data_IF_307710695330
#
_entry.id   IF_307710695330
#
_cell.length_a   1.000
_cell.length_b   1.000
_cell.length_c   1.000
_cell.angle_alpha   90.00
_cell.angle_beta   90.00
_cell.angle_gamma   90.00
#
_symmetry.space_group_name_H-M   'P 1'
#
loop_
_entity.id
_entity.type
_entity.pdbx_description
1 polymer ?
#
# COMPACT_ATOMS: atom_id res chain seq x y z
N UNK A 1 8.06 3.59 29.67
CA UNK A 1 8.99 2.92 28.82
C UNK A 1 8.27 1.66 28.15
N UNK A 2 7.45 0.97 28.97
CA UNK A 2 7.21 -0.23 28.88
C UNK A 2 5.24 -0.59 29.47
N UNK A 3 4.87 0.72 29.04
CA UNK A 3 3.55 0.78 29.23
C UNK A 3 2.66 1.13 28.44
N UNK A 4 3.52 0.88 27.01
CA UNK A 4 2.36 0.97 26.00
C UNK A 4 2.97 -0.23 25.14
N UNK A 5 2.47 -1.11 24.63
CA UNK A 5 3.25 -2.58 23.79
C UNK A 5 3.03 -2.31 22.37
N UNK A 6 2.03 -1.05 21.85
CA UNK A 6 1.65 -1.04 19.81
C UNK A 6 2.69 0.05 19.88
N UNK A 7 3.02 1.43 21.13
CA UNK A 7 3.92 2.00 20.78
C UNK A 7 5.13 1.59 20.59
N UNK A 8 5.52 0.26 21.34
CA UNK A 8 6.97 -0.52 21.39
C UNK A 8 7.36 -1.20 20.56
N UNK A 9 6.41 -2.05 19.84
CA UNK A 9 6.03 -2.93 18.59
C UNK A 9 6.10 -1.65 17.86
N UNK A 10 5.84 -0.54 17.00
CA UNK A 10 6.19 0.75 16.49
C UNK A 10 7.44 0.82 16.04
N UNK A 11 8.09 1.12 17.38
CA UNK A 11 9.11 1.69 17.24
C UNK A 11 10.03 0.31 17.31
N UNK A 12 10.06 -0.82 17.75
CA UNK A 12 11.00 -2.00 17.15
C UNK A 12 10.80 -2.43 15.75
N UNK A 13 9.83 -2.03 15.12
CA UNK A 13 9.61 -2.58 13.99
C UNK A 13 10.41 -1.19 13.13
N UNK A 14 10.16 -0.17 13.09
CA UNK A 14 10.61 0.91 12.97
C UNK A 14 12.32 1.03 12.94
N UNK A 15 13.17 0.06 13.92
CA UNK A 15 14.03 0.57 14.30
C UNK A 15 14.84 -0.54 13.71
N UNK A 16 14.02 -2.05 13.71
CA UNK A 16 14.17 -3.36 12.58
C UNK A 16 14.71 -2.79 11.41
N UNK A 17 13.44 -2.26 10.70
CA UNK A 17 14.25 -1.70 9.09
C UNK A 17 14.79 -0.40 9.07
N UNK A 18 15.19 0.56 10.03
CA UNK A 18 16.40 1.16 9.73
C UNK A 18 18.07 0.23 10.16
N UNK A 19 17.94 -0.72 11.06
CA UNK A 19 19.01 -1.67 10.76
C UNK A 19 19.16 -2.28 9.66
N UNK A 20 18.53 -3.17 9.09
CA UNK A 20 17.87 -3.58 7.94
C UNK A 20 19.15 -2.78 6.59
N UNK A 21 18.39 -1.60 6.51
CA UNK A 21 19.04 -0.37 5.50
C UNK A 21 20.20 0.10 6.33
N UNK A 22 21.03 -0.13 7.16
CA UNK A 22 22.32 -0.28 7.76
C UNK A 22 22.78 -0.90 7.44
N UNK A 23 22.52 -2.50 7.56
CA UNK A 23 23.39 -3.96 7.73
C UNK A 23 23.64 -3.93 5.76
N UNK A 24 22.28 -3.88 5.07
CA UNK A 24 22.50 -3.80 3.90
C UNK A 24 23.49 -2.95 2.72
N UNK A 25 24.04 -1.78 3.53
CA UNK A 25 24.59 -0.80 3.11
C UNK A 25 26.03 -1.03 3.13
N UNK A 26 26.66 -1.78 4.64
CA UNK A 26 27.69 -1.82 5.20
C UNK A 26 28.51 -3.23 4.23
N UNK A 27 26.91 -4.42 3.86
CA UNK A 27 26.96 -5.40 2.93
C UNK A 27 27.47 -5.03 1.46
N UNK A 28 26.80 -4.28 1.41
CA UNK A 28 27.14 -3.87 -0.11
C UNK A 28 28.70 -3.14 -0.29
N UNK A 29 29.02 -2.23 0.70
CA UNK A 29 30.27 -1.50 0.82
C UNK A 29 31.70 -3.19 1.12
N UNK A 30 31.26 -4.04 1.92
CA UNK A 30 31.97 -5.22 1.64
C UNK A 30 32.22 -5.93 0.22
N UNK A 31 30.89 -6.12 0.18
CA UNK A 31 31.00 -6.76 -1.52
C UNK A 31 32.13 -6.06 -2.24
N UNK A 32 31.74 -4.68 -2.42
CA UNK A 32 33.09 -3.76 -3.72
C UNK A 32 33.87 -3.92 -3.31
N UNK A 33 34.39 -3.99 -2.12
CA UNK A 33 36.14 -4.21 -1.47
C UNK A 33 36.16 -5.20 -1.79
N UNK A 34 35.66 -6.48 -1.38
CA UNK A 34 36.28 -7.34 -1.77
C UNK A 34 36.05 -7.76 -3.57
N UNK A 35 35.46 -6.99 -4.04
CA UNK A 35 35.55 -7.39 -5.54
C UNK A 35 36.73 -6.79 -5.59
N UNK A 36 36.84 -5.35 -5.44
CA UNK A 36 38.23 -4.70 -5.66
C UNK A 36 39.89 -5.49 -5.56
N UNK A 37 39.41 -6.23 -4.57
CA UNK A 37 40.66 -6.79 -4.19
C UNK A 37 41.09 -7.99 -5.02
N UNK A 38 39.96 -8.66 -5.43
CA UNK A 38 39.80 -10.24 -6.47
C UNK A 38 40.16 -9.63 -8.18
N UNK A 39 39.66 -8.12 -8.22
CA UNK A 39 40.38 -7.25 -9.45
C UNK A 39 41.87 -7.19 -9.41
N UNK A 40 42.15 -6.52 -8.48
CA UNK A 40 44.07 -6.34 -8.37
C UNK A 40 44.40 -7.89 -8.34
N UNK A 41 44.09 -8.45 -8.36
CA UNK A 41 44.94 -10.03 -8.40
C UNK A 41 44.88 -10.66 -9.58
N UNK A 42 43.45 -10.45 -10.05
CA UNK A 42 43.31 -10.45 -11.57
C UNK A 42 44.33 -9.98 -12.56
N UNK A 43 44.22 -8.64 -12.48
CA UNK A 43 45.70 -7.84 -13.22
C UNK A 43 47.04 -8.06 -12.99
N UNK A 44 47.24 -9.00 -11.96
CA UNK A 44 48.14 -9.81 -12.02
C UNK A 44 48.46 -11.48 -12.36
N UNK A 45 47.61 -12.01 -12.66
CA UNK A 45 47.67 -13.59 -12.54
C UNK A 45 46.60 -13.77 -13.74
N UNK A 46 46.11 -14.36 -14.95
CA UNK A 46 45.19 -14.46 -15.60
C UNK A 46 44.54 -15.85 -14.89
N UNK A 47 43.57 -16.14 -14.39
CA UNK A 47 42.57 -17.02 -14.07
C UNK A 47 41.22 -16.61 -14.65
N UNK A 48 41.28 -17.75 -15.66
CA UNK A 48 40.10 -17.46 -15.89
C UNK A 48 38.42 -18.13 -15.01
N UNK A 49 38.54 -18.81 -14.08
CA UNK A 49 37.84 -19.65 -12.97
C UNK A 49 37.61 -18.32 -12.13
N UNK A 50 38.65 -17.47 -11.63
CA UNK A 50 38.67 -16.15 -10.83
C UNK A 50 37.63 -15.05 -11.17
N UNK A 51 38.28 -14.79 -12.87
CA UNK A 51 37.04 -14.17 -13.83
C UNK A 51 35.64 -14.03 -13.65
N UNK A 52 35.18 -15.67 -13.83
CA UNK A 52 33.83 -15.73 -14.00
C UNK A 52 33.15 -15.64 -13.01
N UNK A 53 33.97 -15.50 -11.45
CA UNK A 53 33.56 -15.54 -9.95
C UNK A 53 33.53 -13.88 -10.04
N UNK A 54 34.09 -13.25 -10.22
CA UNK A 54 34.03 -12.09 -10.20
C UNK A 54 33.09 -11.47 -11.40
N UNK A 55 32.84 -11.99 -12.40
CA UNK A 55 31.54 -11.48 -13.25
C UNK A 55 29.87 -12.15 -12.55
N UNK A 56 30.17 -13.08 -11.75
CA UNK A 56 28.95 -13.67 -11.35
C UNK A 56 28.76 -12.55 -9.98
N UNK A 57 29.66 -12.04 -8.92
CA UNK A 57 30.12 -11.30 -8.11
C UNK A 57 29.00 -9.75 -8.41
N UNK A 58 29.63 -9.40 -9.11
CA UNK A 58 29.61 -8.18 -9.77
C UNK A 58 28.40 -7.46 -10.84
N UNK A 59 27.23 -8.88 -11.01
CA UNK A 59 26.49 -9.30 -11.51
C UNK A 59 24.97 -9.40 -9.80
N UNK A 60 25.76 -9.65 -9.56
CA UNK A 60 24.82 -9.80 -8.05
C UNK A 60 25.30 -8.45 -7.21
N UNK A 61 26.27 -7.56 -7.15
CA UNK A 61 25.94 -6.53 -6.68
C UNK A 61 25.30 -4.94 -7.43
N UNK A 62 25.20 -5.08 -8.66
CA UNK A 62 24.39 -4.76 -9.30
C UNK A 62 23.12 -4.57 -9.14
N UNK A 63 22.82 -5.71 -9.36
CA UNK A 63 20.98 -6.52 -9.33
C UNK A 63 20.33 -5.71 -7.39
N UNK A 64 21.77 -5.95 -6.95
CA UNK A 64 20.94 -5.43 -4.91
C UNK A 64 21.34 -4.02 -5.09
N UNK A 65 22.55 -3.58 -5.65
CA UNK A 65 22.61 -1.48 -6.19
C UNK A 65 21.21 -1.26 -6.83
N UNK A 66 20.66 -1.98 -7.98
CA UNK A 66 18.67 -1.70 -8.18
C UNK A 66 17.88 -1.75 -7.37
N UNK A 67 17.86 -2.57 -6.97
CA UNK A 67 16.97 -2.55 -5.65
C UNK A 67 17.01 -1.41 -4.54
N UNK A 68 18.32 -1.36 -4.03
CA UNK A 68 18.60 -0.01 -3.27
C UNK A 68 18.16 1.12 -4.48
N UNK A 69 18.58 1.57 -5.02
CA UNK A 69 18.26 2.72 -6.21
C UNK A 69 16.23 2.98 -6.47
N UNK A 70 15.69 1.71 -6.31
CA UNK A 70 14.29 1.56 -6.58
C UNK A 70 13.77 1.72 -5.19
N UNK A 71 14.60 1.25 -4.09
CA UNK A 71 13.70 1.33 -2.46
C UNK A 71 14.42 3.06 -2.51
N UNK A 72 14.71 3.88 -3.31
CA UNK A 72 15.32 5.42 -2.58
C UNK A 72 13.96 6.66 -3.54
N UNK A 73 13.79 5.51 -4.40
CA UNK A 73 12.21 6.39 -5.18
C UNK A 73 11.24 6.29 -4.10
N UNK A 74 10.80 5.28 -3.47
CA UNK A 74 9.72 5.22 -2.50
C UNK A 74 10.41 5.98 -1.16
N UNK A 75 9.77 7.22 -1.72
CA UNK A 75 9.77 8.61 -0.43
C UNK A 75 8.25 8.75 -0.03
N UNK A 76 6.92 8.43 -0.05
CA UNK A 76 6.05 8.21 0.29
C UNK A 76 5.94 7.82 1.83
N UNK A 77 4.88 8.70 2.15
CA UNK A 77 4.21 8.31 3.75
C UNK A 77 3.84 6.82 3.45
N UNK A 78 3.33 6.02 2.79
CA UNK A 78 2.75 4.55 3.20
C UNK A 78 3.70 3.90 2.32
N UNK A 79 4.53 4.03 1.48
CA UNK A 79 5.11 3.11 0.58
C UNK A 79 5.85 1.77 1.04
N UNK A 80 6.18 2.62 2.27
CA UNK A 80 6.77 1.29 2.83
C UNK A 80 5.77 0.38 3.71
N UNK A 81 5.04 0.32 3.58
CA UNK A 81 3.57 -0.70 4.25
C UNK A 81 2.90 -1.86 3.67
N UNK A 82 2.52 -2.73 3.75
CA UNK A 82 1.78 -4.30 2.97
C UNK A 82 0.54 -3.06 2.25
N UNK A 83 0.42 -3.53 1.38
CA UNK A 83 -0.69 -3.24 0.32
C UNK A 83 -1.67 -4.04 0.70
N UNK A 84 -3.01 -3.31 0.24
CA UNK A 84 -4.64 -4.62 -0.44
C UNK A 84 -4.74 -3.96 -1.77
N UNK A 85 -4.75 -4.88 -2.25
CA UNK A 85 -4.84 -5.00 -4.14
C UNK A 85 -5.96 -5.69 -3.94
N UNK A 86 -7.37 -4.81 -5.17
CA UNK A 86 -8.66 -5.11 -5.86
C UNK A 86 -8.57 -5.03 -7.36
N UNK A 87 -8.79 -6.17 -8.22
CA UNK A 87 -8.71 -6.65 -9.25
C UNK A 87 -10.63 -6.72 -9.80
N UNK A 88 -10.40 -6.03 -10.66
CA UNK A 88 -12.12 -5.93 -11.01
C UNK A 88 -11.93 -6.25 -12.74
N UNK A 89 -12.88 -7.51 -13.20
CA UNK A 89 -13.10 -7.35 -14.68
C UNK A 89 -13.83 -6.01 -14.93
N UNK A 90 -13.48 -5.56 -16.19
CA UNK A 90 -14.08 -4.43 -16.87
C UNK A 90 -15.20 -4.74 -17.99
N UNK A 91 -14.82 -4.25 -19.53
CA UNK A 91 -15.27 -4.59 -20.68
C UNK A 91 -14.73 -5.34 -21.40
N UNK A 92 -16.16 -6.38 -21.58
CA UNK A 92 -15.54 -7.71 -22.41
C UNK A 92 -15.97 -8.90 -21.99
N UNK A 93 -16.91 -8.78 -21.38
CA UNK A 93 -17.79 -9.89 -20.97
C UNK A 93 -16.96 -11.13 -20.31
N UNK A 94 -17.05 -12.40 -20.93
CA UNK A 94 -16.45 -13.48 -20.49
C UNK A 94 -15.05 -13.31 -20.50
N UNK A 95 -14.10 -12.24 -21.51
CA UNK A 95 -12.80 -12.44 -21.81
C UNK A 95 -12.35 -11.37 -20.97
N UNK A 96 -12.83 -10.47 -20.21
CA UNK A 96 -12.45 -9.51 -19.29
C UNK A 96 -12.29 -10.22 -18.14
N UNK A 97 -13.45 -11.82 -18.03
CA UNK A 97 -13.16 -12.17 -16.60
C UNK A 97 -12.02 -12.90 -16.59
N UNK A 98 -11.49 -13.31 -17.15
CA UNK A 98 -10.44 -14.00 -17.73
C UNK A 98 -8.98 -13.70 -17.74
N UNK A 99 -9.46 -12.15 -18.19
CA UNK A 99 -7.99 -11.35 -18.24
C UNK A 99 -7.74 -10.99 -16.81
N UNK A 100 -8.84 -10.36 -16.25
CA UNK A 100 -8.87 -10.35 -14.58
C UNK A 100 -7.95 -11.84 -13.49
N UNK A 101 -8.62 -12.38 -14.00
CA UNK A 101 -7.84 -13.98 -13.50
C UNK A 101 -6.09 -13.77 -14.23
N UNK A 102 -5.66 -13.78 -15.44
CA UNK A 102 -4.74 -13.84 -15.69
C UNK A 102 -3.96 -12.76 -14.93
N UNK A 103 -4.33 -11.31 -15.12
CA UNK A 103 -3.13 -10.40 -14.07
C UNK A 103 -3.16 -11.06 -12.87
N UNK A 104 -4.54 -11.29 -12.06
CA UNK A 104 -4.63 -12.21 -10.49
C UNK A 104 -2.93 -12.99 -10.99
N UNK A 105 -3.00 -13.88 -11.43
CA UNK A 105 -1.69 -15.31 -11.48
C UNK A 105 -0.25 -14.25 -11.79
N UNK A 106 -0.43 -13.16 -12.55
CA UNK A 106 1.00 -12.20 -13.18
C UNK A 106 1.48 -11.84 -11.49
N UNK A 107 0.40 -11.27 -11.31
CA UNK A 107 0.47 -10.87 -9.74
C UNK A 107 1.15 -11.60 -8.52
N UNK A 108 0.70 -12.32 -8.57
CA UNK A 108 0.78 -13.70 -7.37
C UNK A 108 2.02 -14.09 -7.92
N UNK A 109 2.71 -14.63 -9.14
CA UNK A 109 4.05 -15.13 -9.26
C UNK A 109 5.04 -13.92 -9.14
N UNK A 110 4.67 -12.30 -9.53
CA UNK A 110 5.47 -11.63 -9.51
C UNK A 110 6.03 -11.27 -7.61
N UNK A 111 4.82 -11.71 -7.12
CA UNK A 111 4.69 -11.31 -5.43
C UNK A 111 5.49 -12.10 -5.22
N UNK A 112 5.53 -13.64 -5.47
CA UNK A 112 5.99 -15.25 -4.47
C UNK A 112 7.69 -14.92 -5.22
N UNK A 113 8.12 -14.31 -6.43
CA UNK A 113 9.39 -13.93 -6.73
C UNK A 113 10.49 -13.19 -6.18
N UNK A 114 9.19 -11.55 -5.98
CA UNK A 114 10.03 -10.68 -4.46
C UNK A 114 9.87 -10.96 -3.26
N UNK A 115 9.59 -12.26 -3.26
CA UNK A 115 9.21 -13.17 -1.57
C UNK A 115 8.37 -12.56 -0.60
N UNK A 116 7.32 -11.74 -1.27
CA UNK A 116 6.42 -11.56 -0.40
C UNK A 116 5.22 -12.18 -0.15
N UNK A 117 4.59 -12.46 1.39
CA UNK A 117 3.81 -13.31 1.40
C UNK A 117 2.14 -11.94 0.71
N UNK A 118 1.45 -13.20 0.18
CA UNK A 118 0.23 -13.24 -0.25
C UNK A 118 -0.98 -13.69 0.66
N UNK A 119 -1.58 -13.15 0.63
CA UNK A 119 -3.01 -13.41 1.30
C UNK A 119 -4.32 -13.64 0.51
N UNK A 120 -4.91 -14.13 -0.59
CA UNK A 120 -6.13 -14.19 -0.74
C UNK A 120 -7.69 -13.86 0.03
N UNK A 121 -7.65 -12.81 0.22
CA UNK A 121 -8.68 -12.31 1.03
C UNK A 121 -10.14 -12.70 0.65
N UNK A 122 -10.64 -12.57 -0.54
CA UNK A 122 -11.84 -12.88 -1.51
C UNK A 122 -11.68 -13.06 -3.10
N UNK A 123 -12.23 -13.81 -3.43
CA UNK A 123 -12.00 -14.09 -5.26
C UNK A 123 -13.84 -14.76 -5.41
N UNK A 124 -14.14 -13.42 -6.23
CA UNK A 124 -15.87 -13.80 -6.79
C UNK A 124 -15.44 -14.36 -8.27
N UNK A 125 -15.85 -15.73 -8.35
CA UNK A 125 -15.73 -16.41 -9.79
C UNK A 125 -16.29 -15.71 -10.70
N UNK A 126 -15.73 -16.17 -11.83
CA UNK A 126 -16.77 -15.29 -13.35
C UNK A 126 -18.11 -16.18 -13.32
N UNK A 127 -18.83 -16.14 -14.59
CA UNK A 127 -19.70 -17.15 -14.85
C UNK A 127 -19.59 -17.93 -15.02
N UNK A 128 -18.64 -17.74 -16.24
CA UNK A 128 -18.16 -19.34 -17.51
C UNK A 128 -16.80 -19.57 -17.05
N UNK A 129 -15.74 -18.26 -17.21
CA UNK A 129 -14.43 -18.43 -16.95
C UNK A 129 -13.87 -17.43 -16.15
N UNK A 130 -12.81 -17.71 -15.51
CA UNK A 130 -11.87 -16.60 -15.04
C UNK A 130 -12.66 -15.94 -13.51
N UNK A 131 -12.49 -14.73 -13.05
CA UNK A 131 -12.97 -14.20 -12.14
C UNK A 131 -13.47 -12.58 -12.37
N UNK A 132 -15.01 -11.99 -11.48
CA UNK A 132 -15.68 -10.85 -11.64
C UNK A 132 -14.56 -10.10 -10.66
N UNK A 133 -13.97 -10.36 -9.73
CA UNK A 133 -13.45 -9.67 -8.81
C UNK A 133 -12.34 -10.43 -8.07
N UNK A 134 -11.28 -10.21 -7.39
CA UNK A 134 -10.26 -10.52 -6.58
C UNK A 134 -9.47 -9.29 -5.69
N UNK A 135 -9.85 -9.54 -4.26
CA UNK A 135 -8.73 -8.74 -3.60
C UNK A 135 -7.93 -9.53 -2.59
N UNK A 136 -6.84 -9.26 -2.35
CA UNK A 136 -6.23 -9.74 -1.84
C UNK A 136 -4.75 -8.99 -1.38
N UNK A 137 -3.99 -9.68 -0.01
CA UNK A 137 -3.01 -8.63 0.63
C UNK A 137 -1.97 -8.79 0.54
N UNK A 138 -1.10 -7.80 0.14
CA UNK A 138 0.54 -8.56 0.05
C UNK A 138 0.98 -7.60 1.07
N UNK A 139 2.04 -8.90 1.92
CA UNK A 139 2.51 -8.12 2.49
C UNK A 139 4.19 -8.57 2.84
N UNK A 140 5.18 -7.14 2.82
CA UNK A 140 6.48 -7.38 2.57
C UNK A 140 7.01 -5.87 2.29
N UNK A 141 8.24 -5.91 2.44
CA UNK A 141 8.89 -4.40 1.84
C UNK A 141 8.43 -3.97 0.87
N UNK A 142 7.85 -2.41 1.35
CA UNK A 142 7.73 -1.56 0.50
C UNK A 142 6.76 -2.24 -0.78
N UNK A 143 5.83 -3.22 -0.44
CA UNK A 143 4.83 -3.68 -1.22
C UNK A 143 3.76 -2.78 -1.89
N UNK A 144 3.29 -1.83 -0.92
CA UNK A 144 2.43 -0.64 -1.02
C UNK A 144 3.22 0.20 -2.43
N UNK A 145 4.25 0.43 -2.36
CA UNK A 145 4.81 1.07 -2.97
C UNK A 145 5.38 0.81 -4.21
N UNK A 146 5.82 -0.52 -4.31
CA UNK A 146 5.98 -0.98 -5.44
C UNK A 146 4.65 -1.16 -6.09
N UNK A 147 3.53 -1.65 -5.81
CA UNK A 147 2.62 -2.58 -6.33
C UNK A 147 1.65 -1.03 -6.85
N UNK A 148 1.55 -0.14 -6.02
CA UNK A 148 1.06 1.48 -6.28
C UNK A 148 1.49 1.47 -8.02
N UNK A 149 2.39 1.50 -8.43
CA UNK A 149 3.08 1.63 -9.82
C UNK A 149 2.41 0.69 -10.76
N UNK A 150 1.55 -0.22 -10.11
CA UNK A 150 0.44 -0.79 -11.23
C UNK A 150 -0.86 -0.86 -11.26
N UNK A 151 -1.32 0.39 -10.59
CA UNK A 151 -2.80 0.92 -10.35
C UNK A 151 -3.17 1.59 -11.44
N UNK A 152 -4.33 0.92 -11.82
CA UNK A 152 -4.90 1.05 -13.54
C UNK A 152 -5.59 0.35 -13.84
N UNK A 153 -5.88 0.57 -15.39
CA UNK A 153 -6.41 0.38 -16.37
C UNK A 153 -5.52 -0.84 -17.50
N UNK A 154 -5.75 -2.23 -17.23
CA UNK A 154 -4.76 -2.87 -18.17
C UNK A 154 -6.27 -3.60 -19.33
N UNK A 155 -4.60 -3.44 -20.51
CA UNK A 155 -6.37 -3.37 -21.88
C UNK A 155 -5.26 -4.88 -22.42
N UNK A 156 -6.35 -6.23 -22.54
CA UNK A 156 -5.48 -7.13 -23.20
C UNK A 156 -6.48 -6.92 -24.82
N UNK A 157 -5.74 -7.61 -25.89
CA UNK A 157 -5.96 -7.83 -27.34
C UNK A 157 -5.13 -9.07 -27.72
N UNK A 158 -6.65 -9.71 -28.02
CA UNK A 158 -6.27 -11.34 -28.03
C UNK A 158 -7.51 -11.68 -28.98
N UNK A 159 -6.71 -13.21 -29.53
CA UNK A 159 -8.41 -13.60 -30.21
C UNK A 159 -9.01 -14.58 -29.03
N UNK A 160 -10.41 -14.13 -28.61
CA UNK A 160 -10.78 -14.67 -27.94
C UNK A 160 -10.63 -16.45 -27.94
N UNK A 161 -10.68 -16.77 -27.04
CA UNK A 161 -10.60 -18.60 -26.71
C UNK A 161 -11.94 -19.20 -26.67
N UNK A 162 -13.22 -18.08 -26.40
CA UNK A 162 -14.64 -18.09 -25.86
C UNK A 162 -15.10 -17.57 -27.47
N UNK A 163 -15.25 -17.13 -28.25
CA UNK A 163 -15.54 -17.00 -29.54
C UNK A 163 -15.21 -18.02 -30.70
N UNK A 164 -16.24 -18.62 -30.96
CA UNK A 164 -16.31 -20.12 -31.58
C UNK A 164 -15.72 -19.24 -33.17
N UNK A 165 -15.47 -17.90 -33.66
CA UNK A 165 -15.30 -17.35 -34.94
C UNK A 165 -13.88 -17.44 -34.56
N UNK A 166 -13.05 -17.20 -33.66
CA UNK A 166 -11.79 -16.60 -32.86
C UNK A 166 -11.55 -15.88 -33.46
N UNK A 167 -12.38 -14.85 -33.45
CA UNK A 167 -12.06 -13.28 -33.46
C UNK A 167 -11.09 -11.86 -32.27
N UNK A 168 -10.54 -11.28 -33.06
CA UNK A 168 -9.47 -10.23 -32.14
C UNK A 168 -10.58 -9.82 -31.16
N UNK A 169 -10.81 -9.84 -29.66
CA UNK A 169 -11.07 -9.13 -28.56
C UNK A 169 -10.72 -8.47 -27.96
N UNK A 170 -10.81 -7.12 -27.54
CA UNK A 170 -10.07 -6.23 -26.68
C UNK A 170 -10.90 -6.63 -25.01
N UNK A 171 -10.26 -6.52 -23.82
CA UNK A 171 -10.75 -6.68 -22.59
C UNK A 171 -10.15 -5.93 -21.85
N UNK A 172 -10.68 -5.20 -20.65
CA UNK A 172 -10.22 -4.53 -19.96
C UNK A 172 -10.46 -5.17 -18.34
N UNK A 173 -9.68 -4.50 -17.20
CA UNK A 173 -9.52 -5.23 -16.16
C UNK A 173 -8.57 -3.72 -15.22
N UNK A 174 -9.06 -3.47 -13.97
CA UNK A 174 -8.73 -2.58 -13.14
C UNK A 174 -7.82 -3.54 -12.12
N UNK A 175 -6.72 -2.68 -11.70
CA UNK A 175 -6.30 -3.06 -10.49
C UNK A 175 -6.49 -1.46 -9.85
N UNK A 176 -6.93 -1.50 -8.47
CA UNK A 176 -7.09 -0.98 -7.60
C UNK A 176 -6.10 -1.02 -6.23
N UNK A 177 -5.21 0.14 -5.58
CA UNK A 177 -3.91 -0.72 -4.25
C UNK A 177 -4.18 0.24 -3.60
N UNK A 178 -4.40 0.10 -2.31
CA UNK A 178 -4.64 1.04 -1.22
C UNK A 178 -3.30 0.35 0.08
N UNK A 179 -2.57 1.20 0.82
CA UNK A 179 -1.74 0.99 2.07
C UNK A 179 -2.74 -0.05 3.04
N UNK A 180 -1.68 -1.10 3.40
CA UNK A 180 -2.63 -1.27 4.70
C UNK A 180 -1.88 -0.30 5.94
N UNK A 181 -3.04 -0.19 6.24
CA UNK A 181 -3.11 0.90 7.30
C UNK A 181 -3.24 -0.05 9.02
N UNK A 182 -2.39 0.61 9.82
CA UNK A 182 -2.13 -0.40 10.90
C UNK A 182 -3.81 0.04 11.80
N UNK A 183 -4.50 -0.89 12.21
CA UNK A 183 -5.67 -0.76 13.37
C UNK A 183 -5.24 -0.04 14.78
N UNK A 184 -5.87 1.13 14.88
CA UNK A 184 -5.68 1.70 15.55
C UNK A 184 -6.46 1.19 16.65
N UNK A 185 -6.19 0.41 17.75
CA UNK A 185 -7.50 0.21 18.49
C UNK A 185 -8.12 1.15 18.93
N UNK A 186 -9.45 1.12 18.54
CA UNK A 186 -10.55 2.14 18.86
C UNK A 186 -10.76 2.43 20.63
N UNK A 187 -10.49 0.98 21.54
CA UNK A 187 -10.01 1.00 22.90
C UNK A 187 -8.73 1.27 23.59
N UNK A 188 -7.88 2.32 23.13
CA UNK A 188 -7.33 2.63 23.28
C UNK A 188 -6.98 4.25 22.74
N UNK A 189 -7.79 4.97 22.68
CA UNK A 189 -7.26 6.27 22.36
C UNK A 189 -7.29 7.19 23.81
N UNK A 190 -5.85 7.01 23.69
CA UNK A 190 -4.90 7.61 25.02
C UNK A 190 -5.44 9.53 24.97
N UNK A 191 -6.17 9.66 25.51
CA UNK A 191 -6.42 11.24 25.60
C UNK A 191 -5.42 11.96 26.15
N UNK A 192 -4.01 12.93 26.24
CA UNK A 192 -3.25 13.56 27.11
C UNK A 192 -4.40 14.41 28.49
N UNK A 193 -4.54 14.50 29.30
CA UNK A 193 -5.34 15.24 30.52
C UNK A 193 -5.15 16.73 30.25
N UNK A 194 -3.79 17.31 29.62
CA UNK A 194 -3.69 18.59 29.80
C UNK A 194 -4.82 19.03 28.22
N UNK A 195 -5.24 18.12 27.16
CA UNK A 195 -5.97 18.63 25.72
C UNK A 195 -7.32 18.35 26.39
N UNK A 196 -8.06 18.16 27.43
CA UNK A 196 -9.20 18.39 28.28
C UNK A 196 -9.37 19.59 29.22
N UNK A 197 -10.23 20.53 28.73
CA UNK A 197 -10.63 21.46 29.38
C UNK A 197 -12.36 20.59 29.76
N UNK A 198 -11.99 20.94 31.23
CA UNK A 198 -13.71 20.01 32.33
C UNK A 198 -14.56 20.94 32.57
N UNK A 199 -15.66 21.31 32.39
CA UNK A 199 -16.61 22.37 33.08
C UNK A 199 -17.44 21.61 34.13
N UNK A 200 -18.08 22.21 35.34
CA UNK A 200 -18.93 21.74 35.90
C UNK A 200 -20.32 23.01 36.48
N UNK A 201 -21.02 22.59 36.06
CA UNK A 201 -22.06 22.75 36.28
C UNK A 201 -23.49 22.60 36.86
N UNK A 202 -24.50 23.25 37.33
CA UNK A 202 -26.34 22.46 37.60
C UNK A 202 -26.24 22.04 36.61
N UNK A 203 -27.05 20.64 37.07
CA UNK A 203 -28.19 20.11 36.51
C UNK A 203 -29.08 21.11 36.09
N UNK A 204 -29.98 20.87 34.67
CA UNK A 204 -31.07 21.86 34.72
C UNK A 204 -32.05 20.19 34.06
N UNK A 205 -33.14 20.28 35.17
CA UNK A 205 -34.17 19.36 34.39
C UNK A 205 -35.08 19.51 35.73
N UNK A 206 -36.44 18.50 35.01
CA UNK A 206 -37.80 18.56 36.00
C UNK A 206 -37.48 17.41 37.19
N UNK A 207 -37.39 17.96 38.17
CA UNK A 207 -36.89 17.20 39.48
C UNK A 207 -36.61 17.89 40.82
N UNK A 208 -37.08 17.41 41.76
CA UNK A 208 -37.52 17.88 43.08
C UNK A 208 -35.85 18.71 43.41
N UNK A 209 -36.34 19.56 44.72
CA UNK A 209 -35.21 20.63 44.97
C UNK A 209 -33.81 20.11 45.37
N UNK A 210 -33.49 18.78 45.43
CA UNK A 210 -32.18 18.01 45.50
C UNK A 210 -31.70 18.04 44.22
N UNK A 211 -32.01 17.77 43.16
CA UNK A 211 -31.65 17.97 41.89
C UNK A 211 -30.84 19.57 41.46
N UNK A 212 -31.72 20.41 41.64
CA UNK A 212 -31.22 21.79 41.73
C UNK A 212 -30.38 22.67 42.24
N UNK A 213 -29.93 21.88 43.55
CA UNK A 213 -28.82 22.59 44.23
C UNK A 213 -27.21 21.99 43.88
N UNK A 214 -27.32 20.88 43.52
CA UNK A 214 -25.78 20.64 43.66
C UNK A 214 -25.42 20.26 42.24
N UNK A 215 -23.84 20.96 41.99
CA UNK A 215 -22.65 21.27 40.96
C UNK A 215 -22.58 19.82 40.18
N UNK A 216 -23.50 18.27 40.04
CA UNK A 216 -23.44 17.65 39.51
C UNK A 216 -23.06 17.48 38.05
N UNK A 217 -23.45 18.21 37.08
CA UNK A 217 -23.05 17.97 35.84
C UNK A 217 -21.96 18.15 35.00
N UNK A 218 -21.22 17.56 34.31
CA UNK A 218 -19.79 17.57 33.52
C UNK A 218 -20.08 17.42 32.49
N UNK A 219 -19.22 18.72 31.92
CA UNK A 219 -19.01 18.83 30.26
C UNK A 219 -17.71 18.77 30.09
N UNK A 220 -17.22 17.94 29.01
CA UNK A 220 -16.08 17.83 29.14
C UNK A 220 -15.67 18.20 27.50
N UNK A 221 -14.36 18.83 26.91
CA UNK A 221 -13.93 19.64 25.57
C UNK A 221 -12.67 19.31 25.47
N UNK A 222 -12.53 18.35 24.46
CA UNK A 222 -11.06 18.03 23.93
C UNK A 222 -10.79 19.26 22.54
N UNK A 223 -9.58 19.90 23.58
CA UNK A 223 -9.19 21.43 23.20
C UNK A 223 -8.30 21.17 21.14
N UNK A 224 -8.01 20.05 21.33
CA UNK A 224 -7.28 20.22 19.69
C UNK A 224 -8.61 19.68 18.77
N UNK A 225 -9.50 19.62 19.20
CA UNK A 225 -10.77 18.55 17.86
C UNK A 225 -11.85 19.33 18.42
N UNK A 226 -12.21 19.79 19.25
CA UNK A 226 -13.52 20.85 19.63
C UNK A 226 -14.66 19.88 20.35
N UNK A 227 -14.24 18.97 20.07
CA UNK A 227 -15.53 17.91 20.71
C UNK A 227 -15.62 18.09 21.71
N UNK A 228 -16.84 17.87 22.25
CA UNK A 228 -17.32 17.89 23.70
C UNK A 228 -18.32 17.16 24.10
N UNK A 229 -18.71 16.43 25.43
CA UNK A 229 -19.49 15.59 25.65
C UNK A 229 -19.86 15.97 27.01
N UNK A 230 -20.89 15.77 27.35
CA UNK A 230 -21.68 16.33 28.68
C UNK A 230 -22.46 15.18 29.51
N UNK A 231 -22.45 15.18 30.29
CA UNK A 231 -23.42 14.32 31.33
C UNK A 231 -23.88 14.82 32.52
N UNK A 232 -25.01 14.56 32.70
CA UNK A 232 -25.93 15.09 33.78
C UNK A 232 -26.99 14.31 34.75
N UNK A 233 -26.78 12.81 33.78
CA UNK A 233 -27.97 11.81 34.54
C UNK A 233 -27.70 11.58 35.82
N UNK A 234 -26.94 11.00 36.28
CA UNK A 234 -25.90 10.73 37.55
C UNK A 234 -26.16 11.75 38.61
N UNK A 235 -26.32 11.37 39.57
CA UNK A 235 -26.32 11.42 41.41
C UNK A 235 -25.11 12.12 41.70
N UNK A 236 -23.85 11.66 41.04
CA UNK A 236 -22.48 11.98 41.33
C UNK A 236 -21.70 12.48 40.25
N UNK A 237 -21.31 13.47 40.41
CA UNK A 237 -20.11 14.24 39.46
C UNK A 237 -18.95 13.50 39.02
N UNK A 238 -18.30 12.71 39.98
CA UNK A 238 -17.86 11.77 39.41
C UNK A 238 -18.29 10.77 38.46
N UNK A 239 -19.28 9.95 38.84
CA UNK A 239 -20.35 9.06 37.71
C UNK A 239 -20.28 10.41 36.32
N UNK A 240 -20.82 11.14 36.38
CA UNK A 240 -21.18 12.15 35.41
C UNK A 240 -20.03 12.18 34.48
N UNK A 241 -18.79 12.18 35.16
CA UNK A 241 -17.28 12.82 34.70
C UNK A 241 -16.89 11.51 34.00
N UNK A 242 -16.91 9.90 34.34
CA UNK A 242 -16.79 8.92 33.47
C UNK A 242 -17.65 8.74 32.60
N UNK A 243 -18.89 8.84 32.85
CA UNK A 243 -20.34 8.88 31.82
C UNK A 243 -19.57 10.00 30.27
N UNK A 244 -19.18 10.92 30.72
CA UNK A 244 -19.32 11.88 29.69
C UNK A 244 -17.65 11.87 29.07
N UNK A 245 -16.40 11.35 30.06
CA UNK A 245 -15.30 10.89 29.50
C UNK A 245 -15.62 9.46 28.42
N UNK A 246 -16.04 8.81 28.11
CA UNK A 246 -16.58 7.61 27.40
C UNK A 246 -17.09 7.59 26.07
N UNK A 247 -18.46 8.74 26.61
CA UNK A 247 -18.76 9.42 25.23
C UNK A 247 -17.97 9.96 24.54
N UNK A 248 -17.01 11.35 25.21
CA UNK A 248 -16.02 11.97 24.60
C UNK A 248 -14.81 10.87 23.62
N UNK A 249 -14.67 9.79 24.61
CA UNK A 249 -13.87 9.15 23.69
C UNK A 249 -14.66 7.90 22.30
N UNK A 250 -15.68 7.88 22.66
CA UNK A 250 -16.36 6.98 21.47
C UNK A 250 -16.54 8.14 20.40
N UNK A 251 -16.91 9.78 20.78
CA UNK A 251 -17.03 10.46 19.32
C UNK A 251 -15.82 11.29 18.73
N UNK A 252 -14.49 10.77 19.68
CA UNK A 252 -13.13 10.97 19.29
C UNK A 252 -12.83 9.54 18.60
N UNK A 253 -13.10 8.46 18.56
CA UNK A 253 -13.06 7.19 17.51
C UNK A 253 -13.57 7.55 16.43
N UNK A 254 -14.81 8.12 16.48
CA UNK A 254 -15.77 8.19 14.99
C UNK A 254 -15.12 8.87 13.94
N UNK A 255 -14.83 10.33 14.55
CA UNK A 255 -14.05 11.44 14.13
C UNK A 255 -12.61 10.59 13.27
N UNK A 256 -11.58 10.16 14.35
CA UNK A 256 -10.28 9.28 13.16
C UNK A 256 -11.19 8.56 12.77
N UNK A 257 -12.25 7.84 12.76
CA UNK A 257 -12.40 6.43 11.76
C UNK A 257 -12.97 7.08 10.49
N UNK A 258 -13.78 8.21 10.55
CA UNK A 258 -14.15 9.12 9.15
C UNK A 258 -12.64 9.57 9.09
N UNK A 259 -11.73 10.28 9.19
CA UNK A 259 -10.71 10.52 8.94
C UNK A 259 -9.64 9.87 8.35
N UNK A 260 -9.77 8.59 8.83
CA UNK A 260 -9.13 7.45 7.84
C UNK A 260 -9.98 6.77 7.05
N UNK A 261 -10.83 7.02 6.52
CA UNK A 261 -11.95 6.84 5.56
C UNK A 261 -11.74 7.98 4.47
N UNK A 262 -11.41 8.67 5.01
CA UNK A 262 -11.22 9.88 4.12
C UNK A 262 -9.85 9.67 3.66
N UNK A 263 -9.05 9.71 4.36
CA UNK A 263 -7.67 9.25 3.80
C UNK A 263 -7.45 8.23 2.90
N UNK A 264 -7.81 7.79 3.00
CA UNK A 264 -7.97 6.26 1.84
C UNK A 264 -8.82 6.46 0.98
N UNK A 265 -10.06 7.26 1.07
CA UNK A 265 -10.36 7.76 -0.13
C UNK A 265 -10.11 8.37 -0.85
N UNK A 266 -9.00 9.81 -0.80
CA UNK A 266 -7.88 10.55 -1.14
C UNK A 266 -6.95 9.65 -1.80
N UNK A 267 -6.51 8.49 -0.93
CA UNK A 267 -5.36 7.79 -1.66
C UNK A 267 -6.15 6.74 -2.87
N UNK A 268 -7.29 6.44 -2.82
CA UNK A 268 -7.99 5.60 -3.71
C UNK A 268 -7.94 6.45 -5.22
N UNK A 269 -7.99 8.48 -4.84
CA UNK A 269 -8.34 8.68 -5.63
C UNK A 269 -9.10 9.18 -6.80
N UNK A 270 -9.50 9.86 -8.12
CA UNK A 270 -10.51 9.53 -8.70
C UNK A 270 -10.75 8.07 -9.21
N UNK A 271 -12.03 7.21 -9.09
CA UNK A 271 -12.58 6.16 -10.05
C UNK A 271 -12.40 6.61 -11.41
N UNK A 272 -11.21 6.30 -12.49
CA UNK A 272 -11.47 6.35 -14.01
C UNK A 272 -12.79 5.09 -14.29
N UNK A 273 -13.21 5.44 -15.02
CA UNK A 273 -14.24 4.33 -15.88
C UNK A 273 -13.59 3.19 -16.43
N UNK A 274 -13.39 2.29 -15.97
CA UNK A 274 -12.62 1.26 -16.67
C UNK A 274 -13.03 0.63 -18.27
N UNK A 275 -12.88 2.17 -19.27
CA UNK A 275 -12.99 2.34 -20.65
C UNK A 275 -12.18 2.48 -21.43
N UNK A 276 -12.62 2.59 -22.86
CA UNK A 276 -10.98 2.49 -23.88
C UNK A 276 -10.71 4.51 -23.69
N UNK A 277 -9.39 4.39 -23.24
CA UNK A 277 -8.88 5.75 -23.42
C UNK A 277 -7.91 5.71 -21.54
N UNK A 278 -8.68 4.95 -21.15
CA UNK A 278 -7.87 5.44 -19.36
C UNK A 278 -6.81 3.95 -18.87
N UNK A 279 -6.45 3.31 -20.08
CA UNK A 279 -5.74 2.47 -19.94
C UNK A 279 -4.05 2.69 -19.87
N UNK A 280 -3.49 2.56 -18.71
CA UNK A 280 -1.76 2.54 -18.05
C UNK A 280 -1.26 1.38 -19.26
N UNK A 281 -1.72 0.48 -19.51
CA UNK A 281 -1.03 -0.62 -20.09
C UNK A 281 -1.98 -1.04 -21.24
N UNK A 282 -1.22 -1.71 -22.22
CA UNK A 282 -2.28 -2.65 -22.72
C UNK A 282 -0.45 -3.79 -23.27
N UNK A 283 -1.42 -5.15 -23.32
CA UNK A 283 -0.90 -6.20 -23.74
C UNK A 283 -1.59 -6.71 -24.90
N UNK A 284 -0.48 -7.11 -25.80
CA UNK A 284 -0.96 -7.19 -26.94
C UNK A 284 -0.72 -8.88 -27.70
N UNK A 285 -1.28 -9.76 -27.77
CA UNK A 285 -1.04 -11.19 -28.37
C UNK A 285 -1.09 -11.36 -29.62
N UNK A 286 -2.17 -10.64 -30.18
CA UNK A 286 -2.68 -10.67 -31.45
C UNK A 286 -3.11 -9.40 -32.44
N UNK A 287 -2.57 -8.85 -33.33
CA UNK A 287 -1.55 -10.12 -34.20
C UNK A 287 -0.31 -10.47 -34.53
N UNK A 288 0.52 -9.08 -33.11
CA UNK A 288 1.86 -9.12 -32.73
C UNK A 288 1.72 -9.36 -31.39
N UNK A 289 2.95 -9.65 -30.34
CA UNK A 289 2.95 -9.47 -29.23
C UNK A 289 4.09 -8.38 -28.62
N UNK A 290 3.47 -7.70 -27.93
CA UNK A 290 3.53 -6.55 -27.38
C UNK A 290 3.06 -6.53 -26.03
N UNK A 291 3.50 -6.25 -25.13
CA UNK A 291 3.30 -5.27 -23.76
C UNK A 291 3.90 -3.43 -23.51
N UNK A 292 3.01 -2.68 -23.58
CA UNK A 292 3.32 -1.50 -23.46
C UNK A 292 2.47 -0.57 -22.88
N UNK A 293 3.44 0.04 -22.26
CA UNK A 293 2.91 1.10 -20.83
C UNK A 293 3.03 2.43 -21.44
N UNK A 294 1.80 2.92 -21.38
CA UNK A 294 1.35 4.39 -22.32
C UNK A 294 1.89 5.46 -21.47
N UNK A 295 2.34 5.50 -19.56
CA UNK A 295 2.67 6.05 -19.20
C UNK A 295 4.34 6.58 -19.89
N UNK A 296 5.13 5.59 -19.60
CA UNK A 296 6.48 5.57 -19.74
C UNK A 296 6.75 5.48 -21.26
N UNK A 297 5.90 4.87 -22.07
CA UNK A 297 6.67 4.27 -23.51
C UNK A 297 7.16 2.96 -23.31
N UNK A 298 6.99 2.61 -22.58
CA UNK A 298 8.63 0.91 -22.35
C UNK A 298 7.55 0.36 -23.02
N UNK A 299 8.35 -0.68 -23.96
CA UNK A 299 7.54 -1.74 -24.12
C UNK A 299 8.65 -3.07 -24.59
N UNK A 300 8.01 -3.85 -24.33
CA UNK A 300 8.12 -5.18 -24.04
C UNK A 300 8.16 -6.79 -24.53
N UNK A 301 8.56 -7.20 -26.15
CA UNK A 301 8.27 -7.97 -26.24
C UNK A 301 8.20 -9.94 -26.42
N UNK A 302 8.72 -9.75 -24.45
CA UNK A 302 8.47 -11.22 -23.85
C UNK A 302 7.35 -11.21 -23.74
N UNK A 303 5.99 -11.10 -23.78
CA UNK A 303 4.65 -11.06 -23.33
C UNK A 303 4.52 -12.17 -22.02
N UNK A 304 5.29 -13.32 -22.66
CA UNK A 304 5.32 -14.05 -21.81
C UNK A 304 5.50 -14.20 -20.48
N UNK A 305 6.78 -13.84 -20.28
CA UNK A 305 7.56 -13.40 -19.32
C UNK A 305 6.98 -12.57 -18.24
N UNK A 306 6.20 -11.39 -19.04
CA UNK A 306 5.82 -10.86 -18.18
C UNK A 306 4.41 -11.16 -17.94
N UNK A 307 3.50 -11.85 -18.19
CA UNK A 307 2.50 -12.71 -17.55
C UNK A 307 2.80 -13.76 -16.71
N UNK A 308 4.15 -14.14 -17.25
CA UNK A 308 4.78 -14.95 -16.01
C UNK A 308 5.33 -14.17 -14.44
N UNK A 309 5.24 -12.74 -14.33
CA UNK A 309 5.19 -11.64 -13.57
C UNK A 309 6.73 -11.45 -13.70
N UNK A 310 7.32 -11.45 -14.72
CA UNK A 310 8.40 -10.23 -14.87
C UNK A 310 7.85 -9.03 -15.22
N UNK A 311 7.72 -8.20 -14.57
CA UNK A 311 7.10 -6.84 -14.28
C UNK A 311 8.43 -6.03 -13.81
N UNK A 312 8.79 -6.05 -13.35
CA UNK A 312 10.37 -5.09 -12.35
C UNK A 312 10.17 -4.10 -13.30
N UNK A 313 11.07 -4.08 -14.44
CA UNK A 313 10.99 -3.12 -15.35
C UNK A 313 9.97 -1.71 -15.45
N UNK A 314 8.87 -2.22 -15.40
CA UNK A 314 7.87 -1.69 -15.73
C UNK A 314 7.25 -1.16 -14.78
N UNK A 315 7.38 -1.50 -12.95
CA UNK A 315 7.30 -0.83 -12.15
C UNK A 315 8.66 0.20 -11.77
N UNK A 316 9.81 -0.43 -12.07
CA UNK A 316 10.86 0.30 -12.27
C UNK A 316 11.00 1.65 -12.83
N UNK A 317 10.26 1.66 -13.99
CA UNK A 317 10.41 3.15 -15.41
C UNK A 317 9.17 3.99 -14.54
N UNK A 318 8.05 3.24 -13.90
CA UNK A 318 7.08 4.01 -13.16
C UNK A 318 7.12 4.82 -12.67
N UNK A 319 7.94 4.24 -11.07
CA UNK A 319 8.52 5.02 -10.45
C UNK A 319 9.91 6.08 -10.73
N UNK A 320 10.63 5.96 -11.77
CA UNK A 320 11.57 6.82 -12.06
C UNK A 320 10.43 8.33 -12.44
N UNK A 321 9.50 7.33 -13.43
CA UNK A 321 8.89 8.52 -14.04
C UNK A 321 8.26 9.62 -12.73
N UNK A 322 7.49 9.00 -11.81
CA UNK A 322 6.80 9.61 -10.61
C UNK A 322 7.97 10.65 -9.88
N UNK A 323 9.35 10.17 -9.83
CA UNK A 323 10.59 10.60 -8.80
C UNK A 323 10.81 12.04 -10.02
N UNK A 324 10.52 12.08 -11.21
CA UNK A 324 10.78 12.56 -11.60
C UNK A 324 10.22 14.05 -12.14
N UNK A 325 8.94 13.83 -11.49
CA UNK A 325 8.03 14.74 -11.99
C UNK A 325 7.67 15.23 -10.31
N UNK A 326 8.06 14.92 -9.43
CA UNK A 326 7.87 15.64 -7.62
C UNK A 326 9.02 16.42 -8.09
N UNK A 327 10.23 15.95 -8.63
CA UNK A 327 11.28 17.20 -8.74
C UNK A 327 10.91 18.34 -9.72
N UNK A 328 10.33 18.27 -10.62
CA UNK A 328 10.12 18.83 -11.68
C UNK A 328 8.82 20.06 -11.22
N UNK A 329 8.10 19.80 -10.16
CA UNK A 329 6.66 20.36 -9.53
C UNK A 329 7.34 20.96 -7.97
N UNK A 330 8.18 20.77 -7.54
CA UNK A 330 8.72 21.36 -6.12
C UNK A 330 9.92 22.74 -6.87
N UNK A 331 9.98 23.06 -8.34
CA UNK A 331 11.07 23.83 -8.62
C UNK A 331 10.74 25.30 -9.26
N UNK A 332 8.85 25.18 -8.80
CA UNK A 332 7.62 26.34 -9.25
C UNK A 332 7.58 27.13 -7.96
#
# INVERSE_FOLDING_TARGET
MWDDPARGQRRTTRLSRLNEVVERHARLERQLDDFRAADELLSDEDDPELRKELEDKLSSIEAELERVELASLLSGRYDANDAIASLHAGAGGIDSQDWADMLLRMYLRWAEREGMQVELDEVLPGEEAGIKSATFTLHGPNAYGLLSAERGVHRLVRLSPFDQAHRRHTSFASLDVIPLLPEEDDEDIKIDPKDLRIDIYRSTGPGGQSVNTTDSAVRIVHLPTGIQAACQNERSQLQNRAVAMRILKSRLADLYRRQREQEIENLRGERRDIEFGSQIRSYVLHPYRLVKDHRTNLEIGNVDAVLGGDIDRLIEAELRRRATQARGDGRG
#
